data_IF_422736230878
#
_entry.id   IF_422736230878
#
_cell.length_a   1.000
_cell.length_b   1.000
_cell.length_c   1.000
_cell.angle_alpha   90.00
_cell.angle_beta   90.00
_cell.angle_gamma   90.00
#
_symmetry.space_group_name_H-M   'P 1'
#
loop_
_entity.id
_entity.type
_entity.pdbx_description
1 polymer ?
#
# COMPACT_ATOMS: atom_id res chain seq x y z
N UNK A 1 -56.36 6.31 6.20
CA UNK A 1 -55.39 5.04 6.65
C UNK A 1 -54.11 6.22 6.07
N UNK A 2 -53.29 6.22 7.15
CA UNK A 2 -52.02 6.81 6.81
C UNK A 2 -50.63 6.23 7.22
N UNK A 3 -50.19 5.79 6.20
CA UNK A 3 -49.03 5.34 6.11
C UNK A 3 -48.21 6.10 6.45
N UNK A 4 -47.31 5.89 7.96
CA UNK A 4 -45.79 6.65 7.60
C UNK A 4 -45.14 6.25 6.69
N UNK A 5 -44.27 7.20 6.10
CA UNK A 5 -43.15 7.52 5.62
C UNK A 5 -41.72 7.13 5.95
N UNK A 6 -41.30 6.06 5.80
CA UNK A 6 -39.98 5.33 6.21
C UNK A 6 -38.96 6.72 6.26
N UNK A 7 -38.59 6.95 7.38
CA UNK A 7 -37.25 8.32 7.63
C UNK A 7 -36.04 7.62 6.28
N UNK A 8 -35.91 8.72 5.52
CA UNK A 8 -34.85 8.91 5.37
C UNK A 8 -33.91 9.11 6.69
N UNK A 9 -33.20 8.02 6.69
CA UNK A 9 -31.75 8.24 7.34
C UNK A 9 -30.43 9.01 6.49
N UNK A 10 -30.40 10.00 6.97
CA UNK A 10 -29.25 10.71 6.34
C UNK A 10 -28.24 10.27 6.68
N UNK A 11 -27.31 9.96 5.53
CA UNK A 11 -25.76 9.11 5.88
C UNK A 11 -24.76 10.66 6.35
N UNK A 12 -24.96 10.25 7.55
CA UNK A 12 -23.80 11.12 8.39
C UNK A 12 -22.55 10.47 8.05
N UNK A 13 -22.50 11.14 6.97
CA UNK A 13 -20.45 11.77 6.49
C UNK A 13 -19.79 11.01 7.72
N UNK A 14 -19.41 9.97 7.65
CA UNK A 14 -18.36 9.27 8.23
C UNK A 14 -17.23 9.45 6.53
N UNK A 15 -15.99 9.71 6.45
CA UNK A 15 -15.23 9.62 5.31
C UNK A 15 -15.60 8.64 4.55
N UNK A 16 -15.76 8.69 3.54
CA UNK A 16 -16.50 7.09 2.17
C UNK A 16 -15.39 6.67 1.26
N UNK A 17 -14.15 6.89 2.09
CA UNK A 17 -12.63 6.32 1.47
C UNK A 17 -12.92 4.52 1.53
N UNK A 18 -13.44 4.43 0.14
CA UNK A 18 -13.13 2.75 0.54
C UNK A 18 -11.95 1.87 1.17
N UNK A 19 -12.56 0.88 1.69
CA UNK A 19 -11.46 -0.07 2.34
C UNK A 19 -10.22 -0.03 1.31
N UNK A 20 -9.10 -0.31 2.13
CA UNK A 20 -8.14 -0.87 1.33
C UNK A 20 -8.28 -1.86 0.61
N UNK A 21 -7.90 -2.18 -0.64
CA UNK A 21 -8.15 -3.74 -1.51
C UNK A 21 -6.64 -4.25 -1.56
N UNK A 22 -6.62 -4.61 0.07
CA UNK A 22 -5.07 -5.59 0.11
C UNK A 22 -5.39 -6.93 -0.79
N UNK A 23 -6.53 -7.39 -1.06
CA UNK A 23 -6.27 -8.08 -2.50
C UNK A 23 -5.89 -7.87 -3.67
N UNK A 24 -5.97 -6.89 -4.48
CA UNK A 24 -5.51 -6.15 -5.41
C UNK A 24 -3.79 -5.95 -5.00
N UNK A 25 -3.39 -5.39 -4.44
CA UNK A 25 -2.43 -5.28 -3.79
C UNK A 25 -1.48 -6.63 -3.70
N UNK A 26 -2.25 -7.59 -3.09
CA UNK A 26 -1.48 -8.74 -3.27
C UNK A 26 -1.05 -9.36 -4.39
N UNK A 27 -1.81 -9.51 -5.03
CA UNK A 27 -2.15 -9.83 -6.61
C UNK A 27 -1.18 -8.63 -7.83
N UNK A 28 -0.72 -7.89 -7.73
CA UNK A 28 -0.11 -6.91 -7.71
C UNK A 28 1.53 -7.54 -7.03
N UNK A 29 1.78 -7.18 -6.00
CA UNK A 29 3.15 -8.24 -5.55
C UNK A 29 3.71 -9.07 -5.80
N UNK A 30 2.41 -10.72 -6.00
CA UNK A 30 2.86 -11.85 -6.53
C UNK A 30 2.93 -11.67 -7.91
N UNK A 31 2.51 -10.70 -8.61
CA UNK A 31 2.99 -10.50 -10.45
C UNK A 31 4.28 -10.10 -10.16
N UNK A 32 4.39 -9.05 -9.01
CA UNK A 32 6.30 -8.28 -9.73
C UNK A 32 7.07 -9.31 -8.88
N UNK A 33 6.86 -10.03 -8.16
CA UNK A 33 8.00 -11.26 -7.00
C UNK A 33 7.50 -12.83 -7.88
N UNK A 34 6.68 -13.09 -9.18
CA UNK A 34 7.20 -14.15 -9.94
C UNK A 34 8.63 -14.32 -10.42
N UNK A 35 8.74 -15.99 -9.86
CA UNK A 35 9.95 -16.60 -10.58
C UNK A 35 10.08 -16.73 -12.29
N UNK A 36 10.81 -16.39 -13.03
CA UNK A 36 11.04 -15.67 -14.42
C UNK A 36 12.42 -16.52 -14.53
N UNK A 37 12.42 -17.27 -15.73
CA UNK A 37 13.71 -17.51 -16.38
C UNK A 37 15.21 -16.28 -17.19
N UNK A 38 13.51 -14.94 -17.53
CA UNK A 38 14.32 -14.05 -18.24
C UNK A 38 13.69 -12.97 -17.48
N UNK A 39 14.33 -11.85 -18.04
CA UNK A 39 14.08 -10.66 -17.86
C UNK A 39 12.56 -10.31 -18.30
N UNK A 40 11.38 -9.74 -17.14
CA UNK A 40 10.13 -9.21 -17.62
C UNK A 40 10.48 -7.84 -18.46
N UNK A 41 9.66 -7.94 -19.76
CA UNK A 41 9.46 -6.56 -20.25
C UNK A 41 9.60 -5.45 -19.90
N UNK A 42 10.19 -4.55 -19.98
CA UNK A 42 10.45 -3.32 -19.95
C UNK A 42 8.83 -2.48 -19.29
N UNK A 43 8.25 -2.91 -20.14
CA UNK A 43 6.75 -2.27 -20.03
C UNK A 43 6.17 -2.53 -18.94
N UNK A 44 6.10 -3.66 -18.75
CA UNK A 44 5.62 -4.81 -17.58
C UNK A 44 6.31 -4.21 -16.59
N UNK A 45 7.66 -4.37 -16.20
CA UNK A 45 8.36 -3.51 -15.16
C UNK A 45 7.76 -2.32 -14.61
N UNK A 46 7.64 -1.04 -16.22
CA UNK A 46 6.99 0.32 -15.39
C UNK A 46 6.02 0.52 -15.25
N UNK A 47 4.84 -0.84 -15.52
CA UNK A 47 3.11 -0.44 -15.18
C UNK A 47 3.03 -0.82 -13.71
N UNK A 48 4.00 -2.60 -13.84
CA UNK A 48 4.11 -2.87 -12.47
C UNK A 48 4.79 -2.10 -11.26
N UNK A 49 5.96 -1.28 -11.41
CA UNK A 49 6.10 -0.14 -11.00
C UNK A 49 5.58 0.88 -10.01
N UNK A 50 4.25 1.52 -11.13
CA UNK A 50 3.80 2.87 -10.92
C UNK A 50 2.54 1.84 -10.20
N UNK A 51 1.74 0.72 -10.64
CA UNK A 51 0.74 0.31 -9.67
C UNK A 51 1.42 -0.06 -8.24
N UNK A 52 2.91 -0.21 -7.72
CA UNK A 52 3.28 -0.68 -6.40
C UNK A 52 3.27 0.40 -5.84
N UNK A 53 3.69 1.66 -6.57
CA UNK A 53 3.83 2.89 -5.81
C UNK A 53 2.49 3.68 -5.20
N UNK A 54 1.47 3.46 -6.18
CA UNK A 54 0.03 3.74 -5.85
C UNK A 54 -0.52 3.16 -4.78
N UNK A 55 0.00 1.87 -4.46
CA UNK A 55 -0.99 0.87 -3.80
C UNK A 55 0.29 1.21 -2.36
N UNK A 56 1.59 2.03 -2.50
CA UNK A 56 2.62 2.00 -0.93
C UNK A 56 2.17 3.50 -0.88
N UNK A 57 1.68 4.47 -1.65
CA UNK A 57 1.15 5.76 -0.93
C UNK A 57 -0.23 5.48 -0.18
N UNK A 58 -1.30 4.69 -0.65
CA UNK A 58 -2.47 4.22 -0.17
C UNK A 58 -2.08 4.12 1.34
N UNK A 59 -1.53 2.76 1.11
CA UNK A 59 -1.16 1.64 2.17
C UNK A 59 -0.21 3.04 3.38
N UNK A 60 0.36 3.80 2.83
CA UNK A 60 1.49 4.68 3.89
C UNK A 60 0.41 5.61 3.81
N UNK A 61 -0.95 6.46 3.64
CA UNK A 61 -1.74 7.23 4.85
C UNK A 61 -2.45 6.46 5.53
N UNK A 62 -3.00 4.78 5.57
CA UNK A 62 -3.69 4.35 6.54
C UNK A 62 -2.86 4.25 7.57
N UNK A 63 -1.44 3.78 7.09
CA UNK A 63 -0.22 3.54 8.17
C UNK A 63 -0.17 4.89 9.14
N UNK A 64 -0.29 5.71 8.53
CA UNK A 64 0.61 7.01 9.36
C UNK A 64 -0.63 7.37 10.32
N UNK A 65 -2.39 7.36 9.55
CA UNK A 65 -3.37 7.33 10.77
C UNK A 65 -3.24 6.49 12.24
N UNK A 66 -2.80 5.40 11.55
CA UNK A 66 -2.67 4.06 12.47
C UNK A 66 -1.61 4.63 13.72
N UNK A 67 -0.23 5.24 13.08
CA UNK A 67 1.05 5.72 13.96
C UNK A 67 0.40 6.64 14.70
N UNK A 68 -0.35 7.96 14.36
CA UNK A 68 -0.58 8.79 14.81
C UNK A 68 -2.22 8.70 16.02
N UNK A 69 -2.90 7.66 16.21
CA UNK A 69 -3.67 7.25 17.12
C UNK A 69 -2.58 6.34 17.83
N UNK A 70 -1.64 6.08 18.09
CA UNK A 70 -0.63 5.33 19.03
C UNK A 70 0.39 6.40 19.88
N UNK A 71 0.32 6.32 21.09
CA UNK A 71 1.26 6.96 22.15
C UNK A 71 2.81 7.03 21.74
N UNK A 72 3.20 8.14 21.74
CA UNK A 72 4.81 8.18 21.18
C UNK A 72 5.71 7.45 21.69
N UNK A 73 5.55 7.35 22.63
CA UNK A 73 6.64 6.49 24.14
C UNK A 73 6.30 4.95 23.71
N UNK A 74 5.08 4.00 22.97
CA UNK A 74 4.65 2.90 23.06
C UNK A 74 5.88 2.29 22.17
N UNK A 75 6.33 1.22 22.14
CA UNK A 75 7.32 -0.05 21.36
C UNK A 75 6.30 0.07 19.72
N UNK A 76 4.64 -0.12 19.89
CA UNK A 76 3.93 0.26 18.75
C UNK A 76 3.84 1.87 17.54
N UNK A 77 4.16 2.49 18.54
CA UNK A 77 4.34 3.77 17.76
C UNK A 77 5.85 3.59 16.87
N UNK A 78 6.96 3.29 17.59
CA UNK A 78 7.92 3.42 17.61
C UNK A 78 7.96 2.33 16.59
N UNK A 79 7.52 1.02 16.10
CA UNK A 79 7.55 0.15 15.21
C UNK A 79 6.63 0.71 13.47
N UNK A 80 5.72 1.28 13.91
CA UNK A 80 4.69 2.37 12.94
C UNK A 80 6.15 3.17 12.07
N UNK A 81 6.64 4.02 13.00
CA UNK A 81 7.41 4.86 12.49
C UNK A 81 8.90 4.24 11.67
N UNK A 82 9.35 3.52 11.95
CA UNK A 82 10.11 2.59 11.03
C UNK A 82 9.52 2.20 9.97
N UNK A 83 8.71 1.68 10.03
CA UNK A 83 7.87 0.88 9.00
C UNK A 83 7.82 2.10 7.72
N UNK A 84 7.26 3.09 8.57
CA UNK A 84 6.94 4.07 7.37
C UNK A 84 8.25 4.72 6.99
N UNK A 85 9.04 5.01 7.70
CA UNK A 85 10.15 5.54 6.84
C UNK A 85 11.09 4.66 5.83
N UNK A 86 10.82 3.60 6.01
CA UNK A 86 11.27 2.56 4.96
C UNK A 86 10.45 2.84 3.91
N UNK A 87 9.04 2.85 3.75
CA UNK A 87 8.32 2.83 2.95
C UNK A 87 8.56 4.44 1.68
N UNK A 88 8.92 5.50 2.75
CA UNK A 88 9.26 6.81 2.30
C UNK A 88 10.73 6.82 1.14
N UNK A 89 11.69 6.02 2.24
CA UNK A 89 12.93 5.45 1.37
C UNK A 89 12.62 4.63 0.08
N UNK A 90 11.97 3.81 0.11
CA UNK A 90 11.78 3.10 -1.31
C UNK A 90 11.01 4.10 -2.30
N UNK A 91 10.35 5.00 -1.75
CA UNK A 91 9.04 5.72 -2.32
C UNK A 91 10.28 7.00 -2.94
N UNK A 92 10.81 7.49 -2.59
CA UNK A 92 12.10 8.49 -2.81
C UNK A 92 13.04 7.66 -3.73
N UNK A 93 13.45 7.10 -3.59
CA UNK A 93 13.98 6.02 -4.56
C UNK A 93 13.81 6.20 -6.28
N UNK A 94 14.74 6.02 -6.97
CA UNK A 94 14.53 5.63 -8.15
C UNK A 94 15.02 4.85 -9.33
N UNK A 95 14.07 4.71 -10.16
CA UNK A 95 14.96 2.99 -11.21
C UNK A 95 16.32 3.49 -11.39
N UNK A 96 17.46 2.99 -11.66
CA UNK A 96 18.75 3.05 -12.04
C UNK A 96 18.20 2.78 -13.51
N UNK A 97 19.22 3.16 -14.40
CA UNK A 97 18.85 3.79 -15.94
C UNK A 97 19.11 2.08 -17.03
N UNK A 98 19.49 0.97 -15.75
CA UNK A 98 19.64 -0.14 -16.69
C UNK A 98 18.34 -0.86 -16.40
N UNK A 99 17.77 -1.91 -17.08
CA UNK A 99 17.22 -2.43 -17.23
C UNK A 99 17.05 -3.55 -15.78
N UNK A 100 18.21 -4.33 -15.55
CA UNK A 100 17.93 -5.18 -14.10
C UNK A 100 17.99 -4.16 -12.78
N UNK A 101 18.72 -3.10 -13.24
CA UNK A 101 18.07 -2.19 -11.76
C UNK A 101 16.81 -1.70 -11.71
N UNK A 102 16.14 -1.37 -12.89
CA UNK A 102 14.46 -1.49 -12.82
C UNK A 102 14.04 -2.44 -12.08
N UNK A 103 14.23 -3.60 -12.50
CA UNK A 103 13.85 -4.93 -11.93
C UNK A 103 13.74 -4.95 -10.49
N UNK A 104 15.00 -4.89 -10.59
CA UNK A 104 15.57 -4.89 -8.75
C UNK A 104 14.66 -3.92 -7.52
N UNK A 105 14.53 -2.13 -8.49
CA UNK A 105 13.42 -1.61 -7.70
C UNK A 105 11.97 -2.05 -7.63
N UNK A 106 11.37 -2.37 -8.83
CA UNK A 106 10.16 -3.47 -8.72
C UNK A 106 10.27 -4.58 -7.94
N UNK A 107 11.05 -5.05 -7.50
CA UNK A 107 11.07 -6.04 -6.52
C UNK A 107 11.00 -5.87 -5.13
N UNK A 108 12.52 -4.54 -4.81
CA UNK A 108 11.85 -3.67 -3.77
C UNK A 108 10.68 -3.04 -3.21
N UNK A 109 10.02 -2.40 -4.04
CA UNK A 109 8.65 -1.97 -3.77
C UNK A 109 7.85 -3.02 -3.87
N UNK A 110 7.83 -4.34 -4.34
CA UNK A 110 6.90 -5.37 -4.18
C UNK A 110 7.34 -5.87 -2.86
N UNK A 111 8.42 -6.14 -2.41
CA UNK A 111 9.06 -6.55 -0.46
C UNK A 111 8.06 -5.78 0.05
N UNK A 112 8.39 -4.52 0.06
CA UNK A 112 7.78 -3.20 0.93
C UNK A 112 6.17 -3.45 1.09
N UNK A 113 5.70 -3.33 -0.17
CA UNK A 113 4.21 -3.21 0.12
C UNK A 113 3.46 -4.72 0.09
N UNK A 114 4.01 -5.82 0.37
CA UNK A 114 4.08 -6.98 1.13
C UNK A 114 4.37 -7.00 2.46
N UNK A 115 5.01 -6.32 2.98
CA UNK A 115 5.55 -6.21 4.37
C UNK A 115 4.27 -5.41 5.21
N UNK A 116 3.94 -4.33 4.46
CA UNK A 116 2.98 -3.41 4.82
C UNK A 116 1.91 -4.00 5.00
N UNK A 117 1.54 -4.52 3.71
CA UNK A 117 0.13 -4.95 3.65
C UNK A 117 0.10 -5.90 4.99
N UNK A 118 1.00 -6.90 4.84
CA UNK A 118 1.01 -8.05 6.21
C UNK A 118 0.74 -7.15 7.58
N UNK A 119 1.87 -6.20 7.97
CA UNK A 119 1.68 -5.44 9.23
C UNK A 119 0.34 -4.91 9.33
N UNK A 120 -0.52 -4.11 8.06
CA UNK A 120 -2.03 -3.71 7.54
C UNK A 120 -3.03 -4.60 8.05
N UNK A 121 -2.86 -5.95 7.58
CA UNK A 121 -3.71 -7.00 8.34
C UNK A 121 -3.73 -7.76 9.38
N UNK A 122 -2.82 -7.41 10.46
CA UNK A 122 -2.36 -7.65 11.91
C UNK A 122 -3.37 -6.64 12.56
N UNK A 123 -4.10 -5.92 11.89
CA UNK A 123 -4.77 -4.63 12.93
C UNK A 123 -6.13 -4.32 12.54
#
# INVERSE_FOLDING_TARGET
MTHPRPAEVDPMLTGDTPPLDLTTIRATVRRALQERTALPPMREVRDLTAALRGHLEEMRSDAQELRDALERTTVAWHRWNCILTRVDSDLDASPGPQPWTAVAYMQVLARTARHLADCLDEH
#
